data_IF_547013500795
#
_entry.id   IF_547013500795
#
_cell.length_a   1.000
_cell.length_b   1.000
_cell.length_c   1.000
_cell.angle_alpha   90.00
_cell.angle_beta   90.00
_cell.angle_gamma   90.00
#
_symmetry.space_group_name_H-M   'P 1'
#
loop_
_entity.id
_entity.type
_entity.pdbx_description
1 polymer ?
#
# COMPACT_ATOMS: atom_id res chain seq x y z
N UNK A 1 53.55 -8.27 -0.21
CA UNK A 1 52.03 -7.74 -0.39
C UNK A 1 51.10 -8.52 0.39
N UNK A 2 50.38 -7.59 1.91
CA UNK A 2 49.73 -8.38 2.86
C UNK A 2 48.57 -7.96 2.26
N UNK A 3 47.51 -9.16 2.59
CA UNK A 3 46.04 -9.14 1.81
C UNK A 3 45.60 -9.00 3.44
N UNK A 4 44.36 -8.54 3.90
CA UNK A 4 43.72 -8.27 5.18
C UNK A 4 42.69 -9.10 4.35
N UNK A 5 42.29 -10.07 5.76
CA UNK A 5 41.10 -10.97 5.88
C UNK A 5 39.68 -10.62 6.16
N UNK A 6 38.90 -10.01 4.88
CA UNK A 6 37.53 -9.32 4.97
C UNK A 6 36.85 -10.16 6.52
N UNK A 7 36.82 -9.83 7.50
CA UNK A 7 35.72 -10.56 8.42
C UNK A 7 34.22 -10.02 8.29
N UNK A 8 33.48 -11.10 7.46
CA UNK A 8 32.03 -10.28 7.23
C UNK A 8 31.23 -10.70 8.23
N UNK A 9 31.73 -10.82 9.17
CA UNK A 9 30.84 -10.13 10.54
C UNK A 9 31.13 -8.95 11.20
N UNK A 10 32.14 -8.27 11.02
CA UNK A 10 32.06 -6.32 11.19
C UNK A 10 31.70 -5.40 10.40
N UNK A 11 30.90 -6.26 9.01
CA UNK A 11 29.92 -5.54 8.33
C UNK A 11 28.56 -4.91 9.42
N UNK A 12 28.46 -3.83 9.54
CA UNK A 12 27.19 -3.73 10.15
C UNK A 12 25.73 -3.87 9.78
N UNK A 13 25.44 -4.80 9.78
CA UNK A 13 24.30 -5.34 9.23
C UNK A 13 22.63 -4.58 9.19
N UNK A 14 22.79 -3.26 10.11
CA UNK A 14 22.17 -2.64 10.55
C UNK A 14 21.52 -1.68 8.92
N UNK A 15 20.75 -2.22 7.86
CA UNK A 15 19.79 -1.43 6.91
C UNK A 15 19.38 -0.50 7.43
N UNK A 16 20.18 0.94 6.86
CA UNK A 16 20.23 2.13 6.74
C UNK A 16 18.41 2.41 6.99
N UNK A 17 18.13 3.77 7.58
CA UNK A 17 16.41 3.57 7.67
C UNK A 17 15.79 3.84 6.55
N UNK A 18 14.98 3.09 6.02
CA UNK A 18 14.01 3.68 5.21
C UNK A 18 12.09 3.85 5.00
N UNK A 19 11.84 4.23 4.57
CA UNK A 19 10.21 4.71 3.71
C UNK A 19 10.18 4.42 3.22
N UNK A 20 9.03 3.79 2.89
CA UNK A 20 8.57 3.01 1.32
C UNK A 20 7.14 3.69 1.32
N UNK A 21 6.39 4.43 0.68
CA UNK A 21 5.38 4.38 0.19
C UNK A 21 5.13 3.65 -0.97
N UNK A 22 4.08 2.53 -0.62
CA UNK A 22 3.77 1.86 -1.84
C UNK A 22 1.89 2.15 -2.76
N UNK A 23 1.86 1.56 -3.46
CA UNK A 23 0.45 1.48 -4.02
C UNK A 23 -0.60 1.64 -3.39
N UNK A 24 -1.58 2.78 -3.84
CA UNK A 24 -2.59 2.66 -2.69
C UNK A 24 -2.35 3.31 -1.44
N UNK A 25 -1.39 3.82 -1.19
CA UNK A 25 -1.01 4.46 -0.14
C UNK A 25 -0.72 3.75 1.13
N UNK A 26 -0.27 2.76 1.35
CA UNK A 26 0.48 1.73 2.37
C UNK A 26 2.14 2.43 2.13
N UNK A 27 2.27 2.76 3.35
CA UNK A 27 3.38 2.99 3.90
C UNK A 27 4.36 2.13 4.81
N UNK A 28 5.28 1.29 4.55
CA UNK A 28 5.95 0.95 5.10
C UNK A 28 7.76 1.61 5.63
N UNK A 29 8.10 0.27 6.85
CA UNK A 29 9.14 1.08 7.50
C UNK A 29 10.04 -0.16 7.54
N UNK A 30 10.91 0.23 8.08
CA UNK A 30 12.00 -1.10 8.17
C UNK A 30 12.55 -0.99 9.55
N UNK A 31 12.63 -2.06 10.32
CA UNK A 31 13.21 -2.00 11.85
C UNK A 31 14.03 -1.09 12.12
N UNK A 32 15.50 -0.27 11.03
CA UNK A 32 15.97 0.49 11.38
C UNK A 32 14.96 1.68 11.45
N UNK A 33 14.28 2.22 10.88
CA UNK A 33 13.40 3.60 10.50
C UNK A 33 11.71 2.88 12.00
N UNK A 34 11.31 1.93 12.59
CA UNK A 34 10.45 1.79 13.14
C UNK A 34 11.15 1.81 14.86
N UNK A 35 12.79 1.62 14.96
CA UNK A 35 13.36 1.90 15.99
C UNK A 35 13.30 3.38 16.32
N UNK A 36 13.38 4.08 14.90
CA UNK A 36 13.43 5.33 15.08
C UNK A 36 12.22 6.08 15.75
N UNK A 37 11.17 5.72 16.00
CA UNK A 37 10.08 5.95 16.40
C UNK A 37 9.80 4.99 17.71
N UNK A 38 10.32 4.53 18.62
CA UNK A 38 10.27 3.89 19.44
C UNK A 38 9.87 2.49 19.26
N UNK A 39 9.56 1.79 18.07
CA UNK A 39 8.47 0.63 17.80
C UNK A 39 7.49 1.15 17.96
N UNK A 40 6.61 1.97 18.27
CA UNK A 40 5.20 2.39 18.66
C UNK A 40 4.60 1.34 18.00
N UNK A 41 3.46 1.21 18.62
CA UNK A 41 2.11 0.51 18.19
C UNK A 41 1.21 1.08 17.39
N UNK A 42 1.01 2.69 17.28
CA UNK A 42 0.21 3.90 17.57
C UNK A 42 0.89 4.74 16.70
N UNK A 43 0.51 5.66 15.60
CA UNK A 43 1.37 6.74 15.29
C UNK A 43 0.62 8.01 14.69
N UNK A 44 1.29 8.58 14.61
CA UNK A 44 0.29 9.89 14.07
C UNK A 44 0.57 10.23 12.43
N UNK A 45 0.23 10.90 11.64
CA UNK A 45 0.82 11.29 10.40
C UNK A 45 0.58 12.85 10.00
N UNK A 46 1.68 13.18 9.88
CA UNK A 46 1.71 15.00 9.93
C UNK A 46 1.86 15.23 8.34
N UNK A 47 1.58 16.50 7.72
CA UNK A 47 1.93 16.86 6.53
C UNK A 47 2.53 17.92 6.59
N UNK A 48 3.44 18.58 6.22
CA UNK A 48 4.14 20.20 6.23
C UNK A 48 3.70 20.35 4.30
N UNK A 49 2.69 20.91 4.16
CA UNK A 49 2.37 21.34 2.87
C UNK A 49 3.55 22.39 2.71
N UNK A 50 4.21 23.22 3.00
CA UNK A 50 4.85 24.58 2.87
C UNK A 50 6.27 23.50 2.29
N UNK A 51 6.78 22.92 3.10
CA UNK A 51 7.76 22.01 3.01
C UNK A 51 7.58 21.01 1.84
N UNK A 52 6.83 20.48 1.76
CA UNK A 52 6.33 18.93 1.17
C UNK A 52 6.52 17.66 1.78
N UNK A 53 7.10 17.79 3.28
CA UNK A 53 7.48 16.91 4.19
C UNK A 53 6.17 16.22 4.99
N UNK A 54 5.80 14.81 4.76
CA UNK A 54 5.52 13.99 5.43
C UNK A 54 6.64 13.53 6.91
N UNK A 55 5.36 13.62 8.13
CA UNK A 55 6.23 13.06 8.99
C UNK A 55 5.95 11.80 9.96
N UNK A 56 5.97 11.01 10.84
CA UNK A 56 5.19 9.88 11.64
C UNK A 56 5.89 10.31 12.84
N UNK A 57 5.03 10.81 13.85
CA UNK A 57 5.13 10.19 15.18
C UNK A 57 4.31 9.41 15.90
N UNK A 58 5.36 8.76 16.97
CA UNK A 58 4.35 7.83 18.32
C UNK A 58 3.42 9.17 18.45
N UNK A 59 2.19 8.31 18.96
CA UNK A 59 1.24 8.99 19.95
C UNK A 59 0.66 7.72 20.53
N UNK A 60 -0.71 7.80 21.50
CA UNK A 60 -1.41 6.97 22.21
C UNK A 60 -2.37 6.52 21.54
N UNK A 61 -2.92 5.45 22.25
CA UNK A 61 -3.81 4.85 21.30
C UNK A 61 -5.17 5.47 20.99
N UNK A 62 -5.29 6.34 22.20
CA UNK A 62 -6.60 6.84 22.96
C UNK A 62 -7.03 8.13 21.83
N UNK A 63 -5.57 8.37 20.55
CA UNK A 63 -5.69 9.91 19.87
C UNK A 63 -6.53 9.30 18.81
N UNK A 64 -7.96 10.31 18.80
CA UNK A 64 -8.46 10.25 17.30
C UNK A 64 -7.93 9.66 15.95
N UNK A 65 -6.61 10.07 15.60
CA UNK A 65 -6.01 10.59 14.65
C UNK A 65 -4.61 9.53 14.47
N UNK A 66 -4.46 8.55 15.53
CA UNK A 66 -3.61 7.50 15.43
C UNK A 66 -4.14 6.34 14.69
N UNK A 67 -2.94 6.04 13.76
CA UNK A 67 -2.63 4.87 13.13
C UNK A 67 -2.10 3.74 13.98
N UNK A 68 -3.02 2.56 13.66
CA UNK A 68 -2.16 1.16 13.74
C UNK A 68 -0.82 0.57 13.29
N UNK A 69 0.36 0.53 13.41
CA UNK A 69 1.45 0.06 13.16
C UNK A 69 1.21 -1.51 13.22
N UNK A 70 1.27 -2.06 11.93
CA UNK A 70 1.19 -3.20 12.00
C UNK A 70 2.50 -4.37 11.37
N UNK A 71 2.86 -5.47 12.00
CA UNK A 71 3.97 -6.13 12.14
C UNK A 71 3.57 -7.20 10.37
N UNK A 72 3.94 -6.47 9.22
CA UNK A 72 3.89 -7.02 8.08
C UNK A 72 4.22 -8.88 7.92
N UNK A 73 4.87 -9.12 8.37
CA UNK A 73 5.43 -10.45 8.61
C UNK A 73 5.54 -11.41 9.93
N UNK A 74 5.30 -12.57 9.81
CA UNK A 74 5.45 -13.41 11.21
C UNK A 74 7.20 -14.53 11.15
N UNK A 75 7.72 -13.93 9.58
CA UNK A 75 9.35 -14.74 9.36
C UNK A 75 9.88 -13.80 8.85
N UNK A 76 10.68 -13.35 9.16
CA UNK A 76 12.00 -12.43 8.94
C UNK A 76 12.24 -10.92 9.60
N UNK A 77 12.50 -10.09 9.25
CA UNK A 77 12.94 -8.75 9.89
C UNK A 77 12.09 -7.84 9.85
N UNK A 78 10.92 -7.94 10.73
CA UNK A 78 9.93 -7.25 10.77
C UNK A 78 9.46 -5.69 9.92
N UNK A 79 8.71 -5.75 9.15
CA UNK A 79 8.74 -4.47 8.14
C UNK A 79 7.21 -4.05 9.21
N UNK A 80 7.73 -2.88 9.88
CA UNK A 80 6.16 -1.88 10.08
C UNK A 80 5.56 -1.34 9.10
N UNK A 81 3.94 -1.72 8.84
CA UNK A 81 2.77 -1.14 7.96
C UNK A 81 2.57 -0.31 8.25
N UNK A 82 2.03 1.06 7.57
CA UNK A 82 0.54 1.83 8.02
C UNK A 82 -0.20 2.06 6.67
N UNK A 83 -1.59 1.75 7.31
CA UNK A 83 -2.64 1.68 5.75
C UNK A 83 -2.95 3.32 6.04
N UNK A 84 -1.95 4.36 5.19
CA UNK A 84 -1.66 5.73 5.02
C UNK A 84 -2.72 6.09 3.74
N UNK A 85 -3.84 4.90 3.31
CA UNK A 85 -4.47 5.65 1.91
C UNK A 85 -5.13 7.28 2.22
N UNK A 86 -5.91 6.78 3.03
CA UNK A 86 -6.77 8.51 3.45
C UNK A 86 -5.64 9.50 3.68
N UNK A 87 -4.39 8.83 4.10
CA UNK A 87 -3.65 10.68 4.72
C UNK A 87 -3.11 10.83 2.92
N UNK A 88 -2.43 9.90 2.32
CA UNK A 88 -2.42 10.02 1.04
C UNK A 88 -3.15 11.01 -0.14
N UNK A 89 -4.12 10.64 0.04
CA UNK A 89 -5.03 10.72 -0.68
C UNK A 89 -5.38 12.32 -0.66
N UNK A 90 -5.61 12.53 0.48
CA UNK A 90 -6.03 13.60 1.40
C UNK A 90 -5.14 15.04 0.84
N UNK A 91 -3.69 14.53 1.26
CA UNK A 91 -2.72 15.70 0.49
C UNK A 91 -2.15 15.30 -0.96
N UNK A 92 -2.75 14.71 -1.41
CA UNK A 92 -2.73 14.81 -2.64
C UNK A 92 -1.27 13.99 -2.97
N UNK A 93 -0.72 13.37 -2.14
CA UNK A 93 0.87 12.01 -2.56
C UNK A 93 0.74 11.41 -3.66
N UNK A 94 1.56 11.39 -4.30
CA UNK A 94 1.59 9.85 -5.44
C UNK A 94 2.27 8.88 -4.98
N UNK A 95 1.12 7.94 -5.43
CA UNK A 95 0.68 6.66 -4.58
C UNK A 95 0.66 5.89 -6.10
N UNK A 96 0.97 6.21 -7.26
CA UNK A 96 0.69 5.15 -7.91
C UNK A 96 1.65 4.33 -8.57
N UNK A 97 3.22 5.04 -7.90
CA UNK A 97 4.03 4.26 -8.06
C UNK A 97 4.69 3.28 -6.61
N UNK A 98 5.38 2.38 -6.51
CA UNK A 98 6.04 2.43 -4.89
C UNK A 98 7.78 2.94 -5.17
N UNK A 99 7.78 3.83 -4.14
CA UNK A 99 9.04 4.62 -3.97
C UNK A 99 9.26 4.90 -2.55
N UNK A 100 10.91 4.17 -2.60
CA UNK A 100 11.60 4.55 -1.19
C UNK A 100 12.52 5.93 -0.84
N UNK A 101 11.90 6.48 0.11
CA UNK A 101 13.00 7.40 0.69
C UNK A 101 13.35 7.15 1.47
N UNK A 102 14.91 7.90 1.95
CA UNK A 102 15.52 7.99 3.06
C UNK A 102 15.05 8.78 4.28
N UNK A 103 14.50 8.79 5.25
CA UNK A 103 14.15 9.20 5.90
C UNK A 103 14.92 10.09 7.14
N UNK A 104 14.27 11.26 7.63
CA UNK A 104 15.32 11.99 8.70
C UNK A 104 14.75 12.10 9.77
N UNK A 105 15.21 12.05 11.04
CA UNK A 105 14.71 12.38 12.49
C UNK A 105 14.56 14.01 12.24
N UNK A 106 13.81 14.36 12.97
CA UNK A 106 13.55 15.95 13.12
C UNK A 106 12.46 15.97 14.33
N UNK A 107 12.68 16.67 15.77
CA UNK A 107 12.20 16.75 16.90
C UNK A 107 11.45 15.57 17.39
N UNK A 108 12.39 14.21 17.22
CA UNK A 108 11.51 13.16 18.01
C UNK A 108 10.14 12.40 16.57
N UNK A 109 10.13 12.62 15.27
CA UNK A 109 9.28 12.53 14.38
C UNK A 109 10.64 12.12 13.35
N UNK A 110 9.87 10.89 12.63
CA UNK A 110 10.87 10.72 11.23
C UNK A 110 9.72 11.38 10.03
N UNK A 111 10.82 12.24 9.90
CA UNK A 111 10.25 12.77 8.47
C UNK A 111 10.96 12.74 6.94
N UNK A 112 10.26 12.59 6.12
CA UNK A 112 10.00 12.39 4.84
C UNK A 112 10.06 13.40 3.79
N UNK A 113 11.15 13.84 2.96
CA UNK A 113 10.48 14.69 2.09
C UNK A 113 9.82 13.87 0.99
N UNK A 114 8.93 14.50 0.52
CA UNK A 114 8.56 14.46 -0.78
C UNK A 114 8.68 15.44 -1.82
N UNK A 115 9.19 16.35 -1.68
CA UNK A 115 9.59 17.28 -2.64
C UNK A 115 10.69 16.37 -3.96
N UNK A 116 11.28 15.81 -3.03
CA UNK A 116 12.73 14.62 -3.45
C UNK A 116 12.12 13.69 -4.52
N UNK A 117 12.33 12.78 -5.17
CA UNK A 117 12.15 11.95 -6.17
C UNK A 117 12.57 10.89 -5.48
N UNK A 118 11.77 10.13 -4.64
CA UNK A 118 11.72 8.65 -4.44
C UNK A 118 12.45 7.98 -5.27
N UNK A 119 13.19 6.49 -4.53
CA UNK A 119 13.68 5.86 -5.51
C UNK A 119 12.32 4.72 -6.03
N UNK A 120 12.18 4.56 -7.12
CA UNK A 120 11.18 3.52 -7.48
C UNK A 120 11.41 2.38 -7.42
N UNK A 121 10.76 1.70 -6.38
CA UNK A 121 10.94 0.04 -6.36
C UNK A 121 10.02 -1.19 -7.26
N UNK A 122 10.48 -1.44 -8.21
CA UNK A 122 9.98 -1.85 -8.84
C UNK A 122 9.88 -3.57 -8.66
N UNK A 123 8.55 -3.91 -8.28
CA UNK A 123 8.56 -5.31 -7.83
C UNK A 123 8.52 -6.12 -8.96
N UNK A 124 9.52 -7.47 -9.09
CA UNK A 124 9.39 -8.36 -9.70
C UNK A 124 8.20 -9.56 -9.82
N UNK A 125 7.05 -8.57 -9.26
CA UNK A 125 5.57 -9.33 -9.82
C UNK A 125 5.08 -8.19 -10.72
N UNK A 126 4.90 -8.91 -11.98
CA UNK A 126 4.19 -8.77 -12.95
C UNK A 126 3.39 -9.88 -12.65
N UNK A 127 2.28 -9.96 -11.95
CA UNK A 127 1.28 -10.56 -12.09
C UNK A 127 0.62 -10.15 -13.27
N UNK A 128 0.72 -10.23 -14.27
CA UNK A 128 0.19 -10.55 -15.99
C UNK A 128 -1.43 -10.57 -15.79
N UNK A 129 -2.21 -9.44 -15.63
CA UNK A 129 -3.50 -9.73 -15.12
C UNK A 129 -3.57 -9.25 -16.91
N UNK A 130 -3.88 -10.07 -17.80
CA UNK A 130 -4.61 -9.90 -19.23
C UNK A 130 -5.98 -8.93 -19.09
N UNK A 131 -5.95 -8.18 -19.91
CA UNK A 131 -7.49 -7.56 -20.06
C UNK A 131 -8.20 -8.55 -20.13
N UNK A 132 -9.39 -9.20 -19.68
CA UNK A 132 -10.90 -9.63 -20.14
C UNK A 132 -11.44 -8.28 -20.40
N UNK A 133 -11.22 -8.06 -21.89
CA UNK A 133 -11.99 -7.00 -22.85
C UNK A 133 -13.14 -7.69 -22.80
N UNK A 134 -13.84 -6.49 -23.31
CA UNK A 134 -15.60 -7.15 -23.78
C UNK A 134 -17.01 -7.57 -23.24
N UNK A 135 -16.95 -6.22 -22.88
CA UNK A 135 -18.63 -6.74 -22.12
C UNK A 135 -18.79 -6.57 -23.88
N UNK A 136 -20.19 -7.77 -23.80
CA UNK A 136 -21.25 -7.86 -24.42
C UNK A 136 -22.12 -7.36 -24.02
N UNK A 137 -23.57 -6.37 -24.25
CA UNK A 137 -24.91 -6.60 -23.34
C UNK A 137 -25.58 -6.78 -24.24
N UNK A 138 -26.00 -8.51 -23.58
CA UNK A 138 -27.43 -9.13 -24.35
C UNK A 138 -28.40 -7.75 -23.87
N UNK A 139 -28.89 -7.69 -24.90
CA UNK A 139 -30.53 -6.73 -25.19
C UNK A 139 -31.17 -7.14 -25.97
N UNK A 140 -32.21 -8.26 -25.74
CA UNK A 140 -32.89 -9.01 -26.44
C UNK A 140 -34.09 -7.48 -26.26
N UNK A 141 -34.38 -7.64 -27.64
CA UNK A 141 -35.48 -6.45 -28.29
C UNK A 141 -37.07 -7.81 -28.13
N UNK A 142 -37.87 -6.70 -27.02
CA UNK A 142 -39.48 -7.70 -26.80
C UNK A 142 -40.02 -6.46 -28.18
N UNK A 143 -40.83 -7.41 -28.65
CA UNK A 143 -42.04 -7.04 -29.78
C UNK A 143 -41.93 -7.54 -31.42
N UNK A 144 -42.21 -9.25 -31.53
CA UNK A 144 -43.12 -9.50 -32.60
C UNK A 144 -44.13 -10.53 -32.56
N UNK A 145 -45.33 -10.39 -32.08
CA UNK A 145 -46.46 -11.28 -32.32
C UNK A 145 -46.86 -11.23 -33.87
N UNK A 146 -47.88 -12.08 -34.89
CA UNK A 146 -48.81 -12.85 -34.29
C UNK A 146 -48.62 -14.52 -35.35
N UNK A 147 -49.60 -15.29 -34.62
CA UNK A 147 -50.34 -16.07 -35.38
C UNK A 147 -49.79 -17.28 -36.16
N UNK A 148 -49.93 -18.32 -35.23
CA UNK A 148 -51.08 -19.37 -35.58
C UNK A 148 -51.48 -20.15 -35.36
N UNK A 149 -53.15 -20.68 -35.45
CA UNK A 149 -54.00 -21.89 -34.58
C UNK A 149 -54.21 -22.66 -33.98
N UNK A 150 -55.02 -23.26 -33.30
CA UNK A 150 -55.76 -24.38 -33.11
C UNK A 150 -54.70 -25.60 -32.64
N UNK A 151 -54.88 -26.29 -31.41
CA UNK A 151 -56.27 -27.62 -31.49
C UNK A 151 -56.49 -27.35 -30.16
N UNK A 152 -57.69 -27.63 -29.49
CA UNK A 152 -57.80 -28.13 -28.08
C UNK A 152 -58.58 -29.25 -28.57
N UNK A 153 -58.24 -29.87 -27.28
CA UNK A 153 -58.46 -31.65 -27.07
C UNK A 153 -58.07 -31.42 -25.56
N UNK A 154 -59.30 -30.86 -24.77
CA UNK A 154 -59.23 -31.81 -23.12
C UNK A 154 -60.42 -33.36 -23.92
N UNK A 155 -60.12 -33.88 -22.81
CA UNK A 155 -59.81 -34.32 -21.43
C UNK A 155 -59.82 -35.48 -20.61
N UNK A 156 -59.70 -35.77 -18.88
CA UNK A 156 -59.91 -36.75 -18.71
C UNK A 156 -59.63 -38.51 -18.62
N UNK A 157 -58.76 -38.54 -17.25
CA UNK A 157 -59.16 -39.46 -16.42
C UNK A 157 -57.98 -40.38 -15.84
N UNK A 158 -57.93 -40.39 -14.53
CA UNK A 158 -57.37 -41.45 -13.79
C UNK A 158 -55.88 -41.53 -13.57
#
# INVERSE_FOLDING_TARGET
MSFEVFDKRMTPLAKAPSVTIQKRGVISLNKAAHDLIGNAETVELLYDRDRQVMAVRSTDDSSPHAYAVRNGSKRGPGQAIISATAFTQHYGIDATATRRWKPFVEDDMLCVDLSEEGTVITGNRTKTTAPVGTMEPTEASPDDAPADASTADDPDHS
#
